data_IF_829368640906
#
_entry.id   IF_829368640906
#
_cell.length_a   1.000
_cell.length_b   1.000
_cell.length_c   1.000
_cell.angle_alpha   90.00
_cell.angle_beta   90.00
_cell.angle_gamma   90.00
#
_symmetry.space_group_name_H-M   'P 1'
#
loop_
_entity.id
_entity.type
_entity.pdbx_description
1 polymer ?
#
# COMPACT_ATOMS: atom_id res chain seq x y z
N UNK A 1 8.35 -21.13 51.95
CA UNK A 1 9.76 -20.88 50.66
C UNK A 1 9.38 -20.99 49.43
N UNK A 2 7.98 -20.77 49.04
CA UNK A 2 7.35 -21.17 47.80
C UNK A 2 7.00 -19.70 46.92
N UNK A 3 6.99 -18.61 47.42
CA UNK A 3 6.43 -17.57 47.39
C UNK A 3 7.91 -16.98 46.35
N UNK A 4 8.79 -16.74 46.87
CA UNK A 4 10.17 -16.32 46.04
C UNK A 4 10.59 -16.64 44.30
N UNK A 5 9.83 -18.05 44.53
CA UNK A 5 9.75 -19.01 43.33
C UNK A 5 9.07 -18.42 42.61
N UNK A 6 7.59 -18.02 42.81
CA UNK A 6 6.71 -17.21 41.98
C UNK A 6 7.00 -15.61 41.50
N UNK A 7 7.70 -15.09 42.25
CA UNK A 7 7.97 -13.77 42.43
C UNK A 7 9.02 -13.28 41.37
N UNK A 8 10.04 -14.07 41.43
CA UNK A 8 11.23 -14.41 40.33
C UNK A 8 10.68 -14.90 39.01
N UNK A 9 9.62 -15.68 39.03
CA UNK A 9 9.03 -16.26 37.52
C UNK A 9 8.27 -15.06 37.14
N UNK A 10 7.31 -13.85 37.84
CA UNK A 10 6.69 -13.09 37.65
C UNK A 10 7.48 -11.72 37.00
N UNK A 11 8.65 -11.47 37.33
CA UNK A 11 9.74 -10.59 37.09
C UNK A 11 10.41 -10.77 35.75
N UNK A 12 10.68 -12.23 35.84
CA UNK A 12 11.39 -13.00 34.38
C UNK A 12 10.41 -12.84 33.37
N UNK A 13 9.29 -13.00 33.63
CA UNK A 13 8.04 -12.60 32.81
C UNK A 13 7.86 -11.49 31.94
N UNK A 14 8.26 -10.73 32.89
CA UNK A 14 7.82 -8.92 32.80
C UNK A 14 9.27 -8.57 32.16
N UNK A 15 10.25 -8.94 32.46
CA UNK A 15 11.44 -8.42 31.07
C UNK A 15 11.19 -8.69 29.66
N UNK A 16 10.93 -10.17 29.96
CA UNK A 16 10.87 -11.09 28.75
C UNK A 16 9.66 -10.09 27.50
N UNK A 17 8.57 -9.29 27.87
CA UNK A 17 7.24 -8.38 27.60
C UNK A 17 8.16 -7.31 27.44
N UNK A 18 8.73 -6.82 28.26
CA UNK A 18 9.23 -5.55 28.39
C UNK A 18 10.81 -5.60 26.57
N UNK A 19 11.46 -6.94 27.01
CA UNK A 19 12.05 -6.78 25.76
C UNK A 19 11.82 -7.27 24.34
N UNK A 20 10.47 -8.02 24.67
CA UNK A 20 9.74 -8.45 23.43
C UNK A 20 9.12 -7.02 22.43
N UNK A 21 8.68 -6.12 23.30
CA UNK A 21 8.38 -5.08 23.28
C UNK A 21 9.12 -3.74 22.44
N UNK A 22 10.05 -3.99 23.45
CA UNK A 22 11.47 -2.79 22.55
C UNK A 22 11.58 -3.49 21.45
N UNK A 23 12.37 -4.85 21.05
CA UNK A 23 12.50 -5.59 20.04
C UNK A 23 11.30 -5.18 18.69
N UNK A 24 9.96 -5.06 18.98
CA UNK A 24 8.69 -4.55 18.35
C UNK A 24 8.81 -3.42 17.31
N UNK A 25 9.54 -2.84 18.74
CA UNK A 25 8.98 -1.06 18.49
C UNK A 25 9.81 -0.86 17.27
N UNK A 26 11.52 -1.62 17.53
CA UNK A 26 12.39 -0.85 16.79
C UNK A 26 12.19 -1.66 15.29
N UNK A 27 11.73 -2.74 15.22
CA UNK A 27 11.43 -3.27 14.13
C UNK A 27 10.50 -2.80 13.35
N UNK A 28 9.29 -2.01 14.04
CA UNK A 28 8.40 -1.55 13.23
C UNK A 28 8.91 -0.48 12.91
N UNK A 29 9.03 0.73 13.55
CA UNK A 29 10.20 1.75 12.72
C UNK A 29 10.73 1.88 11.76
N UNK A 30 11.73 0.61 11.89
CA UNK A 30 12.98 0.53 10.82
C UNK A 30 12.34 0.23 9.51
N UNK A 31 11.23 -0.75 9.65
CA UNK A 31 10.53 -1.50 8.34
C UNK A 31 9.97 -0.05 8.06
N UNK A 32 9.22 0.88 8.89
CA UNK A 32 8.29 2.04 8.73
C UNK A 32 9.50 3.15 7.84
N UNK A 33 10.51 3.26 7.91
CA UNK A 33 11.68 4.06 7.54
C UNK A 33 11.78 3.75 6.40
N UNK A 34 12.33 2.33 6.13
CA UNK A 34 12.88 2.00 4.84
C UNK A 34 11.86 2.28 3.81
N UNK A 35 10.02 1.43 4.23
CA UNK A 35 8.52 1.67 3.72
C UNK A 35 8.78 3.26 3.08
N UNK A 36 8.78 4.56 3.84
CA UNK A 36 8.90 5.51 3.52
C UNK A 36 9.84 5.95 2.15
N UNK A 37 11.00 4.96 2.38
CA UNK A 37 12.16 5.74 1.75
C UNK A 37 11.58 5.26 -0.08
N UNK A 38 11.36 4.19 -0.20
CA UNK A 38 10.70 3.48 -1.34
C UNK A 38 9.64 4.07 -1.85
N UNK A 39 8.33 4.44 -0.91
CA UNK A 39 7.01 5.70 -0.95
C UNK A 39 7.71 6.28 -1.54
N UNK A 40 8.79 7.53 -1.37
CA UNK A 40 9.36 8.31 -2.11
C UNK A 40 9.73 8.14 -3.15
N UNK A 41 10.62 7.52 -3.56
CA UNK A 41 10.94 7.05 -4.40
C UNK A 41 10.05 6.68 -5.71
N UNK A 42 9.41 5.97 -5.52
CA UNK A 42 7.89 5.59 -6.44
C UNK A 42 7.57 6.95 -7.04
N UNK A 43 7.09 7.95 -5.86
CA UNK A 43 6.27 8.95 -6.25
C UNK A 43 7.20 9.65 -7.15
N UNK A 44 8.79 9.89 -6.87
CA UNK A 44 9.26 10.83 -7.78
C UNK A 44 9.20 9.92 -8.93
N UNK A 45 9.05 8.41 -9.14
CA UNK A 45 9.16 7.78 -10.33
C UNK A 45 7.98 8.09 -11.28
N UNK A 46 6.93 8.14 -10.53
CA UNK A 46 5.62 8.53 -10.99
C UNK A 46 5.75 9.95 -11.83
N UNK A 47 6.12 10.81 -10.95
CA UNK A 47 6.14 12.11 -11.25
C UNK A 47 6.81 12.63 -12.67
N UNK A 48 8.27 11.79 -12.21
CA UNK A 48 9.04 11.76 -13.77
C UNK A 48 8.39 11.40 -15.36
N UNK A 49 7.74 10.37 -14.93
CA UNK A 49 7.16 9.67 -15.80
C UNK A 49 5.51 10.32 -16.65
N UNK A 50 5.10 11.10 -15.49
CA UNK A 50 3.59 12.62 -15.89
C UNK A 50 4.34 13.66 -16.89
N UNK A 51 5.40 13.97 -16.42
CA UNK A 51 6.29 15.21 -17.01
C UNK A 51 6.57 14.30 -18.06
N UNK A 52 7.29 13.33 -18.71
CA UNK A 52 7.58 12.94 -19.68
C UNK A 52 6.52 12.72 -20.44
N UNK A 53 5.52 12.31 -20.25
CA UNK A 53 3.91 12.41 -21.23
C UNK A 53 3.47 13.39 -20.97
N UNK A 54 3.39 13.98 -20.53
CA UNK A 54 2.95 15.59 -20.85
C UNK A 54 3.77 16.58 -21.80
N UNK A 55 5.22 16.18 -21.85
CA UNK A 55 6.03 16.25 -23.01
C UNK A 55 6.10 16.04 -24.01
N UNK A 56 5.53 14.84 -24.43
CA UNK A 56 5.43 13.79 -25.45
C UNK A 56 4.20 14.18 -25.88
N UNK A 57 2.93 14.56 -25.54
CA UNK A 57 1.67 14.79 -25.76
C UNK A 57 2.02 16.39 -26.41
N UNK A 58 2.79 17.38 -25.84
CA UNK A 58 2.71 18.40 -26.29
C UNK A 58 3.46 18.34 -27.64
N UNK A 59 4.79 17.87 -27.88
CA UNK A 59 5.37 17.96 -29.01
C UNK A 59 4.38 17.07 -30.36
N UNK A 60 3.29 15.86 -29.80
CA UNK A 60 2.35 15.38 -30.69
C UNK A 60 1.09 16.07 -31.21
N UNK A 61 0.92 17.13 -30.10
CA UNK A 61 0.17 18.04 -30.38
C UNK A 61 0.73 19.32 -31.41
N UNK A 62 2.19 19.68 -31.34
CA UNK A 62 2.64 20.57 -32.67
C UNK A 62 2.83 19.90 -33.62
N UNK A 63 3.21 18.50 -33.53
CA UNK A 63 3.07 17.14 -35.13
C UNK A 63 1.63 17.22 -35.32
N UNK A 64 0.53 17.30 -34.72
CA UNK A 64 -0.52 17.37 -35.36
C UNK A 64 -1.01 18.49 -35.84
N UNK A 65 -0.62 19.74 -35.36
CA UNK A 65 -0.89 21.16 -36.03
C UNK A 65 0.04 21.66 -37.12
N UNK A 66 1.41 20.98 -37.42
CA UNK A 66 2.03 21.56 -38.75
C UNK A 66 0.92 20.08 -39.56
N UNK A 67 0.81 19.22 -39.18
CA UNK A 67 0.03 18.48 -40.60
C UNK A 67 -1.29 18.84 -41.07
N UNK A 68 -1.73 19.25 -40.15
CA UNK A 68 -2.72 20.33 -40.46
C UNK A 68 -2.52 21.73 -41.08
N UNK A 69 -1.66 22.59 -40.42
CA UNK A 69 -1.51 23.57 -41.56
C UNK A 69 -1.18 23.29 -42.97
N UNK A 70 -0.36 21.75 -43.22
CA UNK A 70 0.32 21.25 -44.18
C UNK A 70 -0.92 20.57 -45.30
N UNK A 71 -1.90 21.40 -45.07
CA UNK A 71 -3.19 20.70 -45.48
C UNK A 71 -2.95 20.51 -47.27
N UNK A 72 -3.04 19.77 -47.84
CA UNK A 72 -3.03 19.37 -49.86
C UNK A 72 -4.43 20.41 -50.09
N UNK A 73 -3.83 21.30 -51.19
CA UNK A 73 -4.42 22.00 -52.11
C UNK A 73 -5.86 21.52 -52.71
N UNK A 74 -6.77 22.64 -52.88
CA UNK A 74 -8.12 21.22 -54.01
C UNK A 74 -7.47 20.72 -55.06
N UNK A 75 -6.53 20.77 -55.79
CA UNK A 75 -6.17 20.73 -57.08
C UNK A 75 -4.84 19.30 -56.11
N UNK A 76 -4.87 19.35 -55.59
CA UNK A 76 -3.45 18.38 -55.27
C UNK A 76 -3.90 16.65 -55.83
N UNK A 77 -3.31 16.10 -55.85
CA UNK A 77 -3.52 14.48 -56.21
C UNK A 77 -4.03 13.68 -55.07
N UNK A 78 -5.38 12.59 -55.89
CA UNK A 78 -5.80 11.97 -54.48
C UNK A 78 -5.41 10.82 -53.77
N UNK A 79 -4.43 10.63 -54.54
CA UNK A 79 -2.52 9.69 -53.16
C UNK A 79 -2.14 10.49 -52.12
N UNK A 80 -2.11 12.21 -52.56
CA UNK A 80 -1.51 12.76 -51.36
C UNK A 80 -2.31 13.53 -50.63
N UNK A 81 -3.54 13.37 -50.62
CA UNK A 81 -4.92 13.89 -49.84
C UNK A 81 -4.92 12.77 -48.76
N UNK A 82 -4.50 11.46 -49.52
CA UNK A 82 -5.16 10.01 -48.43
C UNK A 82 -3.70 9.54 -47.81
N UNK A 83 -2.81 10.28 -48.35
CA UNK A 83 -1.53 9.95 -47.20
C UNK A 83 -1.55 11.32 -45.95
N UNK A 84 -2.36 12.44 -46.45
CA UNK A 84 -2.77 13.72 -45.24
C UNK A 84 -3.71 12.93 -44.72
N UNK A 85 -4.74 12.90 -45.03
CA UNK A 85 -5.58 12.40 -44.16
C UNK A 85 -5.02 10.63 -43.30
N UNK A 86 -4.60 9.91 -43.54
CA UNK A 86 -3.70 8.97 -42.60
C UNK A 86 -2.85 9.38 -41.76
N UNK A 87 -1.69 10.18 -41.99
CA UNK A 87 -1.20 10.50 -41.01
C UNK A 87 -1.61 11.28 -40.29
N UNK A 88 -3.02 12.41 -40.32
CA UNK A 88 -3.10 13.07 -39.47
C UNK A 88 -4.38 12.11 -38.64
N UNK A 89 -4.71 10.78 -38.82
CA UNK A 89 -5.26 9.77 -38.37
C UNK A 89 -4.35 8.79 -37.34
N UNK A 90 -3.11 8.90 -37.93
CA UNK A 90 -2.42 8.28 -36.92
C UNK A 90 -1.62 9.54 -36.17
N UNK A 91 -1.72 10.42 -36.15
CA UNK A 91 -1.34 11.25 -34.99
C UNK A 91 -2.53 11.67 -33.85
N UNK A 92 -3.29 11.49 -34.41
CA UNK A 92 -4.82 11.13 -33.32
C UNK A 92 -4.61 10.38 -32.84
N UNK A 93 -4.63 9.03 -33.27
CA UNK A 93 -4.61 7.69 -32.61
C UNK A 93 -3.45 7.83 -31.30
N UNK A 94 -2.31 7.93 -31.72
CA UNK A 94 -0.85 8.10 -31.03
C UNK A 94 -1.27 9.44 -29.99
N UNK A 95 -1.91 10.46 -30.14
CA UNK A 95 -2.44 11.66 -29.23
C UNK A 95 -2.98 11.03 -27.82
N UNK A 96 -4.28 10.12 -28.35
CA UNK A 96 -5.02 9.55 -27.42
C UNK A 96 -4.78 8.70 -26.61
N UNK A 97 -3.77 7.73 -27.09
CA UNK A 97 -2.72 6.83 -26.19
C UNK A 97 -1.81 7.01 -25.62
N UNK A 98 -1.29 8.57 -25.73
CA UNK A 98 -0.73 9.15 -24.58
C UNK A 98 -1.51 9.87 -23.75
N UNK A 99 -2.38 10.65 -23.95
CA UNK A 99 -3.43 11.00 -23.00
C UNK A 99 -4.12 9.56 -22.23
N UNK A 100 -4.55 8.60 -22.67
CA UNK A 100 -4.91 7.36 -22.20
C UNK A 100 -3.85 7.02 -20.73
N UNK A 101 -2.50 6.74 -21.63
CA UNK A 101 -1.37 6.47 -20.47
C UNK A 101 -1.04 7.84 -18.94
N UNK A 102 -1.58 9.22 -19.33
CA UNK A 102 -0.96 9.82 -18.80
C UNK A 102 -2.45 9.38 -17.39
N UNK A 103 -3.60 9.27 -17.81
CA UNK A 103 -4.54 9.33 -17.09
C UNK A 103 -4.71 7.86 -16.58
N UNK A 104 -3.85 6.95 -16.38
CA UNK A 104 -3.81 5.83 -15.84
C UNK A 104 -2.25 6.22 -14.70
N UNK A 105 -1.19 6.99 -15.32
CA UNK A 105 -0.13 7.61 -14.42
C UNK A 105 -0.88 8.08 -13.20
N UNK A 106 -1.66 9.09 -13.51
CA UNK A 106 -2.76 9.78 -12.60
C UNK A 106 -3.28 9.19 -11.85
N UNK A 107 -4.21 8.06 -12.19
CA UNK A 107 -4.80 7.16 -11.09
C UNK A 107 -3.96 6.16 -10.36
N UNK A 108 -2.40 6.05 -10.61
CA UNK A 108 -1.91 5.52 -10.06
C UNK A 108 -1.16 6.42 -8.65
N UNK A 109 -0.98 7.36 -9.22
CA UNK A 109 -0.62 8.32 -8.28
C UNK A 109 -1.50 9.01 -7.09
N UNK A 110 -2.97 8.99 -7.45
CA UNK A 110 -4.06 9.72 -7.16
C UNK A 110 -4.71 8.60 -6.08
N UNK A 111 -4.56 7.02 -6.46
CA UNK A 111 -4.41 6.24 -5.72
C UNK A 111 -6.39 5.80 -5.54
N UNK A 112 -6.87 6.44 -6.67
CA UNK A 112 -8.58 6.19 -6.67
C UNK A 112 -8.60 5.61 -7.21
N UNK A 113 -8.21 4.77 -8.57
CA UNK A 113 -8.64 3.82 -9.00
C UNK A 113 -8.97 2.43 -8.69
N UNK A 114 -10.06 1.86 -9.08
CA UNK A 114 -9.96 0.51 -8.26
C UNK A 114 -9.67 -0.47 -8.99
N UNK A 115 -9.02 -1.48 -8.36
CA UNK A 115 -7.90 -2.12 -8.88
C UNK A 115 -6.76 -1.75 -9.63
N UNK A 116 -5.97 -0.24 -9.38
CA UNK A 116 -4.82 -0.23 -9.81
C UNK A 116 -3.86 -0.24 -8.24
N UNK A 117 -2.84 -0.97 -8.64
CA UNK A 117 -2.10 -0.75 -7.26
C UNK A 117 -1.89 0.82 -6.73
N UNK A 118 -1.79 0.92 -5.48
CA UNK A 118 -1.49 1.88 -4.75
C UNK A 118 0.21 2.47 -4.79
N UNK A 119 0.54 3.53 -4.74
CA UNK A 119 2.15 3.77 -4.50
C UNK A 119 2.66 2.81 -3.19
N UNK A 120 1.93 3.33 -2.21
CA UNK A 120 2.41 2.35 -1.19
C UNK A 120 2.27 0.50 -1.13
N UNK A 121 1.50 0.30 -1.68
CA UNK A 121 1.42 -0.71 -2.07
C UNK A 121 2.56 -1.56 -3.46
N UNK A 122 3.11 -0.50 -4.19
CA UNK A 122 4.02 -1.14 -5.18
C UNK A 122 5.73 -0.90 -3.97
N UNK A 123 5.49 0.41 -3.32
CA UNK A 123 6.97 0.55 -2.70
C UNK A 123 6.89 -0.36 -1.49
N UNK A 124 5.97 -1.35 -0.95
CA UNK A 124 5.85 -2.00 -0.14
C UNK A 124 5.96 -3.32 -0.66
N UNK A 125 5.99 -3.64 -2.05
CA UNK A 125 6.33 -5.12 -3.21
C UNK A 125 8.04 -5.13 -3.24
N UNK A 126 8.42 -3.69 -3.77
CA UNK A 126 9.58 -3.75 -3.89
C UNK A 126 10.53 -3.62 -2.49
N UNK A 127 10.18 -3.30 -1.33
CA UNK A 127 10.80 -3.26 -0.18
C UNK A 127 10.78 -4.58 0.07
N UNK A 128 9.59 -5.75 0.10
CA UNK A 128 10.08 -7.02 0.15
C UNK A 128 10.84 -7.60 -0.94
N UNK A 129 10.85 -7.36 -1.53
CA UNK A 129 12.01 -7.60 -3.23
C UNK A 129 13.03 -7.75 -2.54
N UNK A 130 13.64 -6.20 -2.06
CA UNK A 130 15.16 -5.90 -1.87
C UNK A 130 15.18 -6.04 -0.29
N UNK A 131 14.45 -6.36 0.26
CA UNK A 131 15.04 -6.85 2.27
C UNK A 131 14.11 -7.47 2.68
N UNK A 132 13.99 -8.69 2.01
CA UNK A 132 13.37 -9.71 2.14
C UNK A 132 13.61 -10.27 3.87
N UNK A 133 14.78 -10.00 4.75
CA UNK A 133 14.84 -10.34 6.07
C UNK A 133 14.22 -9.16 7.20
N UNK A 134 14.46 -8.03 6.60
CA UNK A 134 13.79 -6.91 6.78
C UNK A 134 11.89 -7.04 7.00
N UNK A 135 11.68 -7.67 5.91
CA UNK A 135 10.00 -8.00 5.81
C UNK A 135 9.53 -9.67 6.47
N UNK A 136 10.62 -10.46 6.40
CA UNK A 136 10.71 -11.36 7.36
C UNK A 136 9.69 -11.14 9.02
N UNK A 137 11.00 -10.36 9.18
CA UNK A 137 10.96 -9.96 10.64
C UNK A 137 10.01 -9.01 11.15
N UNK A 138 9.50 -8.05 10.31
CA UNK A 138 7.96 -7.77 10.55
C UNK A 138 7.10 -8.15 10.37
N UNK A 139 6.76 -9.29 9.38
CA UNK A 139 5.92 -10.04 9.44
C UNK A 139 5.50 -11.15 10.77
N UNK A 140 6.65 -11.45 10.89
CA UNK A 140 7.24 -11.99 12.08
C UNK A 140 6.27 -11.37 13.38
N UNK A 141 6.93 -10.51 13.99
CA UNK A 141 6.46 -9.69 14.61
C UNK A 141 4.95 -9.43 14.61
N UNK A 142 4.48 -9.37 13.27
CA UNK A 142 2.94 -8.78 13.30
C UNK A 142 2.36 -10.23 13.58
N UNK A 143 2.50 -11.26 13.20
CA UNK A 143 2.36 -12.49 14.10
C UNK A 143 1.81 -12.90 15.24
N UNK A 144 2.95 -12.62 15.97
CA UNK A 144 3.63 -12.82 17.13
C UNK A 144 2.45 -11.88 17.88
N UNK A 145 2.31 -10.82 17.22
CA UNK A 145 1.50 -9.54 18.21
C UNK A 145 -0.20 -9.77 17.76
N UNK A 146 -0.51 -10.61 16.83
CA UNK A 146 -1.53 -11.36 16.45
C UNK A 146 -2.40 -12.89 17.16
N UNK A 147 -0.91 -13.18 17.96
CA UNK A 147 -1.47 -14.36 18.59
C UNK A 147 -1.67 -14.30 20.08
N UNK A 148 -0.48 -12.80 20.53
CA UNK A 148 -0.52 -12.19 21.94
C UNK A 148 -2.58 -11.73 22.27
N UNK A 149 -2.87 -11.50 21.09
CA UNK A 149 -4.24 -10.24 21.24
C UNK A 149 -4.97 -11.37 21.23
N UNK A 150 -4.98 -12.06 20.26
CA UNK A 150 -5.92 -13.06 20.67
C UNK A 150 -5.84 -14.47 22.06
N UNK A 151 -4.70 -14.30 22.44
CA UNK A 151 -4.68 -15.03 24.06
C UNK A 151 -5.38 -14.24 24.84
N UNK A 152 -4.53 -12.63 24.72
CA UNK A 152 -5.57 -12.05 25.75
C UNK A 152 -7.38 -12.32 25.78
N UNK A 153 -7.12 -11.82 24.96
CA UNK A 153 -8.96 -12.08 23.84
C UNK A 153 -10.03 -13.15 24.90
N UNK A 154 -9.25 -14.51 24.38
CA UNK A 154 -9.36 -15.40 25.01
C UNK A 154 -9.51 -15.85 26.73
N UNK A 155 -8.45 -15.30 27.11
CA UNK A 155 -8.31 -14.90 28.47
C UNK A 155 -9.28 -14.43 29.53
N UNK A 156 -9.50 -12.99 28.88
CA UNK A 156 -10.59 -11.90 29.08
C UNK A 156 -12.22 -12.58 29.35
N UNK A 157 -12.28 -13.37 28.01
CA UNK A 157 -13.56 -14.06 28.08
C UNK A 157 -13.73 -15.21 29.20
N UNK A 158 -12.72 -15.59 29.17
CA UNK A 158 -12.76 -17.03 30.33
C UNK A 158 -13.08 -16.65 31.75
N UNK A 159 -12.48 -15.09 31.92
CA UNK A 159 -12.37 -14.50 33.26
C UNK A 159 -13.81 -14.21 33.89
N UNK A 160 -14.54 -13.53 32.47
CA UNK A 160 -15.89 -12.94 32.58
C UNK A 160 -16.79 -13.96 32.79
N UNK A 161 -16.99 -14.89 32.05
CA UNK A 161 -17.90 -15.94 31.99
C UNK A 161 -17.40 -16.91 33.87
N UNK A 162 -16.11 -16.67 34.08
CA UNK A 162 -16.27 -17.46 35.08
C UNK A 162 -17.12 -16.53 36.57
N UNK A 163 -16.79 -15.03 36.01
CA UNK A 163 -17.06 -13.91 36.94
C UNK A 163 -18.81 -14.07 37.08
N UNK A 164 -19.41 -14.08 35.67
CA UNK A 164 -20.44 -14.65 35.59
C UNK A 164 -21.22 -16.08 36.36
N UNK A 165 -20.48 -16.75 36.04
CA UNK A 165 -21.17 -18.08 36.32
C UNK A 165 -20.92 -18.13 38.18
N UNK A 166 -19.75 -17.32 38.88
CA UNK A 166 -19.72 -17.36 40.25
C UNK A 166 -21.08 -16.09 40.69
N UNK A 167 -20.98 -15.09 39.75
CA UNK A 167 -22.33 -14.58 39.96
C UNK A 167 -23.73 -15.15 40.37
N UNK A 168 -24.21 -15.67 39.92
CA UNK A 168 -25.14 -17.08 39.17
C UNK A 168 -25.30 -17.72 40.48
N UNK A 169 -24.67 -18.85 40.70
CA UNK A 169 -24.62 -19.05 41.92
C UNK A 169 -24.46 -18.39 43.45
N UNK A 170 -23.99 -17.29 43.65
CA UNK A 170 -24.41 -16.73 44.86
C UNK A 170 -25.52 -15.87 44.97
N UNK A 171 -26.44 -16.02 43.62
CA UNK A 171 -27.80 -15.49 43.51
C UNK A 171 -28.94 -16.63 43.87
N UNK A 172 -28.31 -17.82 43.68
CA UNK A 172 -29.21 -19.39 44.00
C UNK A 172 -29.32 -19.45 45.12
N UNK A 173 -27.89 -19.23 45.95
CA UNK A 173 -27.97 -19.55 47.14
C UNK A 173 -29.04 -18.15 48.26
N UNK A 174 -29.32 -17.11 48.15
CA UNK A 174 -30.17 -16.14 48.23
C UNK A 174 -31.48 -16.49 48.35
N UNK A 175 -31.90 -17.00 47.71
CA UNK A 175 -33.63 -17.90 47.24
C UNK A 175 -33.69 -19.03 48.01
N UNK A 176 -33.39 -19.73 48.59
CA UNK A 176 -33.51 -20.47 49.65
C UNK A 176 -33.74 -20.40 50.85
N UNK A 177 -33.53 -19.29 51.31
CA UNK A 177 -33.51 -18.66 52.92
C UNK A 177 -35.30 -18.45 53.32
#
# INVERSE_FOLDING_TARGET
MEDKGLVAKAVAAETEQEELFESRQVIEETFAGVLNTYVLEKTEQVERIEEKLEQLISGQMAKLQALQNARPGMLSMPSKKQTWSANIAVAQSRLNRLHDRLEDVREIRDGMALGVPKIQELAARKLRMEEPDLAKKFDDVQTAVRVHNLHEKQRKEKEQQKRQAGLSLSLGQKIVR
#
